data_IF_082879887357
#
_entry.id   IF_082879887357
#
_cell.length_a   1.000
_cell.length_b   1.000
_cell.length_c   1.000
_cell.angle_alpha   90.00
_cell.angle_beta   90.00
_cell.angle_gamma   90.00
#
_symmetry.space_group_name_H-M   'P 1'
#
loop_
_entity.id
_entity.type
_entity.pdbx_description
1 polymer ?
#
# COMPACT_ATOMS: atom_id res chain seq x y z
N UNK A 1 19.70 -5.73 -23.73
CA UNK A 1 18.50 -5.21 -23.02
C UNK A 1 17.83 -6.63 -23.27
N UNK A 2 17.16 -7.28 -21.97
CA UNK A 2 16.51 -8.63 -22.10
C UNK A 2 15.19 -8.46 -22.57
N UNK A 3 14.84 -9.29 -23.06
CA UNK A 3 13.14 -9.49 -23.11
C UNK A 3 12.19 -9.17 -21.89
N UNK A 4 12.85 -9.63 -20.79
CA UNK A 4 12.44 -9.48 -19.62
C UNK A 4 12.40 -7.75 -19.28
N UNK A 5 12.89 -7.20 -19.46
CA UNK A 5 13.39 -5.54 -19.25
C UNK A 5 12.04 -4.85 -19.48
N UNK A 6 11.50 -5.50 -20.70
CA UNK A 6 9.95 -4.98 -21.32
C UNK A 6 8.77 -5.13 -20.46
N UNK A 7 9.17 -5.80 -19.39
CA UNK A 7 7.75 -6.72 -18.26
C UNK A 7 8.27 -6.11 -16.67
N UNK A 8 9.02 -5.02 -16.59
CA UNK A 8 9.70 -4.24 -15.47
C UNK A 8 8.31 -3.74 -14.89
N UNK A 9 7.69 -3.45 -14.16
CA UNK A 9 7.13 -2.31 -13.84
C UNK A 9 7.32 -1.14 -13.49
N UNK A 10 6.65 -0.45 -14.15
CA UNK A 10 7.31 1.13 -13.99
C UNK A 10 7.17 1.83 -13.00
N UNK A 11 7.73 2.44 -11.82
CA UNK A 11 7.65 3.38 -11.29
C UNK A 11 6.80 4.00 -11.57
N UNK A 12 6.00 5.09 -10.37
CA UNK A 12 5.18 6.42 -10.37
C UNK A 12 5.08 7.31 -9.24
N UNK A 13 5.37 8.25 -9.66
CA UNK A 13 5.40 9.00 -8.73
C UNK A 13 4.07 9.59 -8.17
N UNK A 14 3.55 9.73 -6.74
CA UNK A 14 2.52 9.56 -6.29
C UNK A 14 2.55 11.45 -5.18
N UNK A 15 1.62 12.03 -5.02
CA UNK A 15 1.69 13.08 -3.97
C UNK A 15 1.01 12.69 -3.05
N UNK A 16 2.12 12.41 -1.48
CA UNK A 16 0.90 11.60 -0.33
C UNK A 16 1.64 12.71 0.59
N UNK A 17 0.89 13.50 1.50
CA UNK A 17 1.03 13.72 3.16
C UNK A 17 1.72 15.27 2.41
N UNK A 18 2.20 15.89 0.85
CA UNK A 18 2.60 16.94 0.41
C UNK A 18 4.50 16.78 -0.24
N UNK A 19 4.47 15.53 -0.11
CA UNK A 19 5.42 15.17 -0.46
C UNK A 19 5.54 13.91 -1.88
N UNK A 20 6.22 14.21 -2.95
CA UNK A 20 6.60 13.37 -3.90
C UNK A 20 7.14 12.35 -3.66
N UNK A 21 6.60 11.04 -3.81
CA UNK A 21 7.01 10.16 -3.83
C UNK A 21 6.70 9.08 -4.53
N UNK A 22 8.04 8.62 -5.50
CA UNK A 22 8.31 7.57 -6.86
C UNK A 22 7.97 6.06 -5.67
N UNK A 23 6.61 5.47 -6.06
CA UNK A 23 6.59 4.23 -5.94
C UNK A 23 7.17 2.97 -6.95
N UNK A 24 7.70 2.28 -6.80
CA UNK A 24 7.79 0.71 -7.52
C UNK A 24 6.89 -0.14 -7.22
N UNK A 25 6.32 -0.76 -8.16
CA UNK A 25 5.55 -2.10 -8.17
C UNK A 25 6.30 -3.05 -7.65
N UNK A 26 5.67 -3.56 -7.04
CA UNK A 26 6.06 -5.27 -6.38
C UNK A 26 6.20 -6.26 -7.48
N UNK A 27 7.46 -7.07 -7.61
CA UNK A 27 8.22 -8.27 -8.05
C UNK A 27 7.19 -9.35 -8.19
N UNK A 28 7.03 -10.25 -8.80
CA UNK A 28 6.90 -11.58 -8.66
C UNK A 28 7.43 -12.54 -7.21
N UNK A 29 8.20 -12.12 -6.66
CA UNK A 29 8.83 -12.59 -5.32
C UNK A 29 7.66 -12.15 -4.29
N UNK A 30 7.47 -11.09 -4.31
CA UNK A 30 6.52 -10.75 -3.47
C UNK A 30 4.61 -10.55 -3.76
N UNK A 31 4.78 -11.63 -4.57
CA UNK A 31 2.71 -11.92 -4.95
C UNK A 31 2.32 -12.27 -4.06
N UNK A 32 2.86 -12.58 -2.83
CA UNK A 32 2.16 -13.68 -1.66
C UNK A 32 1.53 -12.15 -0.63
N UNK A 33 1.59 -10.91 -0.92
CA UNK A 33 1.74 -9.74 -0.29
C UNK A 33 0.37 -9.10 -0.85
N UNK A 34 -0.10 -9.66 -2.27
CA UNK A 34 -1.14 -9.55 -2.95
C UNK A 34 -2.36 -10.28 -1.94
N UNK A 35 -2.11 -11.69 -1.92
CA UNK A 35 -3.11 -12.27 -1.44
C UNK A 35 -3.95 -11.83 -0.14
N UNK A 36 -4.52 -10.65 -0.32
CA UNK A 36 -6.02 -10.14 0.80
C UNK A 36 -7.15 -11.13 0.74
N UNK A 37 -6.18 -12.02 1.97
CA UNK A 37 -7.60 -12.60 2.20
C UNK A 37 -8.72 -12.03 2.50
N UNK A 38 -10.21 -12.18 1.52
CA UNK A 38 -11.34 -11.42 2.06
C UNK A 38 -12.10 -12.28 2.88
N UNK A 39 -11.93 -13.22 3.13
CA UNK A 39 -13.01 -13.57 4.56
C UNK A 39 -11.64 -13.32 5.69
N UNK A 40 -10.74 -12.60 5.59
CA UNK A 40 -10.30 -12.39 7.14
C UNK A 40 -10.78 -11.33 7.74
N UNK A 41 -10.61 -11.24 8.89
CA UNK A 41 -11.10 -10.10 10.10
C UNK A 41 -10.65 -8.74 9.52
N UNK A 42 -11.19 -8.12 9.99
CA UNK A 42 -10.56 -6.17 9.79
C UNK A 42 -9.03 -6.16 10.62
N UNK A 43 -8.39 -6.89 11.33
CA UNK A 43 -7.61 -7.07 11.99
C UNK A 43 -6.47 -7.49 11.08
N UNK A 44 -6.81 -8.62 10.86
CA UNK A 44 -5.64 -9.47 9.87
C UNK A 44 -5.35 -8.64 8.35
N UNK A 45 -6.91 -8.01 7.82
CA UNK A 45 -6.48 -7.21 6.29
C UNK A 45 -6.19 -5.98 6.87
N UNK A 46 -5.98 -5.57 8.04
CA UNK A 46 -5.06 -3.96 8.22
C UNK A 46 -3.71 -4.79 8.25
N UNK A 47 -3.34 -5.80 9.14
CA UNK A 47 -2.09 -6.55 8.77
C UNK A 47 -1.30 -6.52 7.80
N UNK A 48 -2.01 -7.37 6.67
CA UNK A 48 -1.55 -7.55 5.79
C UNK A 48 -1.53 -6.43 4.73
N UNK A 49 -2.42 -5.00 4.90
CA UNK A 49 -2.27 -3.86 4.30
C UNK A 49 -1.32 -3.52 4.81
N UNK A 50 -0.72 -3.18 6.44
CA UNK A 50 0.57 -2.78 6.87
C UNK A 50 1.89 -3.06 6.19
N UNK A 51 1.84 -4.68 5.89
CA UNK A 51 2.95 -5.79 5.25
C UNK A 51 3.10 -5.09 3.73
N UNK A 52 1.82 -4.72 3.21
CA UNK A 52 2.08 -4.64 1.78
C UNK A 52 2.92 -3.16 1.77
N UNK A 53 2.18 -1.96 2.30
CA UNK A 53 2.65 -1.09 2.49
C UNK A 53 4.45 -0.56 2.63
N UNK A 54 4.23 -1.28 3.70
CA UNK A 54 5.69 -1.63 4.73
C UNK A 54 6.61 -1.92 3.29
N UNK A 55 6.30 -3.35 2.42
CA UNK A 55 7.15 -3.52 1.48
C UNK A 55 7.44 -3.17 0.44
N UNK A 56 6.29 -1.96 -0.06
CA UNK A 56 6.39 -1.34 -0.81
C UNK A 56 7.53 0.29 -0.61
N UNK A 57 7.27 0.70 0.45
CA UNK A 57 8.25 1.64 1.05
C UNK A 57 9.48 1.50 0.89
N UNK A 58 9.61 0.27 1.25
CA UNK A 58 11.15 -0.23 1.93
C UNK A 58 11.89 -0.56 0.25
N UNK A 59 10.75 -0.67 -0.92
CA UNK A 59 11.68 -0.99 -2.34
C UNK A 59 11.61 0.12 -2.89
N UNK A 60 10.67 1.49 -2.51
CA UNK A 60 10.36 2.44 -3.11
C UNK A 60 11.78 3.54 -2.67
N UNK A 61 11.70 3.41 -1.40
CA UNK A 61 12.75 4.33 -0.37
C UNK A 61 14.04 3.83 0.09
N UNK A 62 15.24 2.85 -0.19
CA UNK A 62 16.04 2.51 -0.03
C UNK A 62 16.62 2.78 1.39
N UNK A 63 16.85 4.48 1.49
CA UNK A 63 17.53 4.89 2.51
C UNK A 63 16.31 4.65 3.95
N UNK A 64 14.85 4.84 3.59
CA UNK A 64 14.16 4.68 5.01
C UNK A 64 14.10 3.62 5.55
N UNK A 65 14.28 3.97 7.04
CA UNK A 65 14.81 3.44 8.20
C UNK A 65 13.51 1.95 8.01
N UNK A 66 13.15 1.01 9.02
CA UNK A 66 12.08 0.56 9.74
C UNK A 66 11.37 1.04 10.15
N UNK A 67 12.02 1.64 11.71
CA UNK A 67 11.43 3.12 12.11
C UNK A 67 10.48 3.91 11.70
N UNK A 68 11.23 4.58 10.53
CA UNK A 68 10.27 5.82 9.64
C UNK A 68 9.26 4.84 9.15
N UNK A 69 9.49 3.67 8.33
CA UNK A 69 8.16 2.86 7.86
C UNK A 69 7.06 2.75 8.84
N UNK A 70 7.48 2.44 10.04
CA UNK A 70 6.42 2.22 11.06
C UNK A 70 5.68 3.38 11.70
N UNK A 71 6.36 4.82 11.79
CA UNK A 71 5.94 5.59 12.39
C UNK A 71 5.38 6.32 11.55
N UNK A 72 4.85 6.50 10.17
CA UNK A 72 4.25 6.95 8.82
C UNK A 72 2.46 6.67 10.01
N UNK A 73 2.30 7.73 10.13
CA UNK A 73 0.78 8.26 10.37
C UNK A 73 0.25 7.52 9.56
N UNK A 74 -1.39 7.31 10.27
CA UNK A 74 -2.22 6.55 10.14
C UNK A 74 -3.15 7.24 8.98
N UNK A 75 -3.12 8.60 8.58
CA UNK A 75 -3.69 9.57 7.91
C UNK A 75 -3.26 9.12 6.64
N UNK A 76 -2.03 8.92 6.74
CA UNK A 76 -1.18 8.74 5.26
C UNK A 76 -1.31 6.96 4.87
N UNK A 77 -2.02 6.23 5.66
CA UNK A 77 -1.99 5.18 5.13
C UNK A 77 -3.11 4.62 4.14
N UNK A 78 -4.36 5.51 4.20
CA UNK A 78 -5.37 5.27 3.36
C UNK A 78 -5.02 5.73 1.49
N UNK A 79 -4.06 6.89 1.39
CA UNK A 79 -3.62 8.03 0.00
C UNK A 79 -1.98 6.69 -0.55
N UNK A 80 -1.31 6.12 0.80
CA UNK A 80 -0.69 5.17 0.24
C UNK A 80 -1.07 3.81 -0.18
N UNK A 81 -2.13 3.02 0.10
CA UNK A 81 -2.67 2.06 -0.21
C UNK A 81 -3.62 2.22 -1.77
N UNK A 82 -4.24 3.34 -1.78
CA UNK A 82 -4.53 3.99 -3.04
C UNK A 82 -4.21 4.18 -4.17
N UNK A 83 -2.51 4.68 -3.79
CA UNK A 83 -1.24 4.90 -4.92
C UNK A 83 -1.08 3.93 -4.97
N UNK A 84 -0.51 2.69 -3.95
CA UNK A 84 -0.14 1.07 -4.41
C UNK A 84 -1.08 -0.08 -5.21
N UNK A 85 -2.53 0.16 -4.97
CA UNK A 85 -3.35 -0.64 -5.80
C UNK A 85 -3.30 0.56 -6.87
N UNK A 86 -3.51 1.50 -7.56
CA UNK A 86 -3.77 2.36 -8.44
C UNK A 86 -2.17 1.89 -9.59
N UNK A 87 -1.21 1.69 -8.69
CA UNK A 87 0.38 1.36 -9.46
C UNK A 87 0.56 0.03 -10.02
N UNK A 88 -0.55 -1.02 -9.65
CA UNK A 88 -0.86 -2.24 -9.82
C UNK A 88 -2.21 -2.71 -10.49
N UNK A 89 -2.42 -0.81 -10.90
CA UNK A 89 -4.23 -1.56 -11.81
C UNK A 89 -5.07 -1.78 -11.48
N UNK A 90 -4.98 -2.10 -10.10
CA UNK A 90 -6.14 -2.32 -9.74
C UNK A 90 -7.04 -1.35 -9.68
N UNK A 91 -8.02 -1.37 -10.31
CA UNK A 91 -9.32 0.33 -10.33
C UNK A 91 -10.33 -0.14 -9.64
N UNK A 92 -10.81 1.36 -9.32
CA UNK A 92 -12.37 1.59 -8.50
C UNK A 92 -13.72 0.66 -8.57
N UNK A 93 -13.19 -0.14 -9.22
CA UNK A 93 -14.28 -1.76 -9.83
C UNK A 93 -13.86 -2.73 -8.70
N UNK A 94 -12.78 -2.86 -8.44
CA UNK A 94 -12.88 -4.01 -7.15
C UNK A 94 -13.50 -3.71 -5.93
N UNK A 95 -14.32 -4.57 -5.40
CA UNK A 95 -15.19 -4.40 -4.27
C UNK A 95 -13.94 -4.59 -2.99
N UNK A 96 -12.47 -4.64 -3.73
CA UNK A 96 -11.49 -5.16 -2.76
C UNK A 96 -11.31 -3.32 -1.93
N UNK A 97 -11.70 -2.70 -2.47
CA UNK A 97 -10.96 -1.25 -2.56
C UNK A 97 -11.58 -0.39 -1.32
N UNK A 98 -13.52 -0.86 -1.58
CA UNK A 98 -13.92 0.16 -0.97
C UNK A 98 -14.19 -0.22 1.10
N UNK A 99 -13.70 -1.76 0.80
CA UNK A 99 -13.73 -2.39 2.10
C UNK A 99 -12.79 -2.04 3.12
N UNK A 100 -11.37 -1.96 2.47
CA UNK A 100 -9.90 -1.51 3.20
C UNK A 100 -9.91 0.39 3.23
N UNK A 101 -10.71 0.22 2.55
CA UNK A 101 -11.22 2.51 3.04
C UNK A 101 -12.21 2.27 4.14
N UNK A 102 -12.97 1.55 4.30
CA UNK A 102 -14.08 1.73 5.11
C UNK A 102 -13.30 0.88 6.58
N UNK A 103 -12.18 -0.08 6.28
CA UNK A 103 -11.90 -0.42 7.48
C UNK A 103 -10.87 0.63 8.35
N UNK A 104 -9.87 1.36 6.89
CA UNK A 104 -8.83 2.17 7.45
C UNK A 104 -9.97 3.34 8.04
N UNK A 105 -10.96 3.80 7.22
CA UNK A 105 -12.07 4.80 8.18
C UNK A 105 -12.63 5.07 9.66
N UNK A 106 -12.66 3.19 9.54
CA UNK A 106 -13.82 2.83 11.30
C UNK A 106 -12.52 3.20 12.35
N UNK A 107 -11.38 2.75 11.69
CA UNK A 107 -10.67 3.26 12.87
C UNK A 107 -10.18 4.31 13.13
N UNK A 108 -9.87 5.59 12.36
CA UNK A 108 -9.32 7.10 12.31
C UNK A 108 -10.30 7.69 13.17
N UNK A 109 -11.93 6.99 13.06
CA UNK A 109 -12.75 7.62 13.77
C UNK A 109 -12.73 7.03 15.05
N UNK A 110 -12.40 5.93 15.42
CA UNK A 110 -12.75 5.93 16.73
C UNK A 110 -11.14 6.29 17.79
N UNK A 111 -10.67 6.68 17.16
CA UNK A 111 -9.03 7.55 18.00
C UNK A 111 -9.30 9.08 17.98
N UNK A 112 -10.39 9.48 17.40
CA UNK A 112 -10.58 10.94 17.62
C UNK A 112 -11.85 10.89 18.58
N UNK A 113 -12.52 10.13 18.95
CA UNK A 113 -13.22 10.49 20.04
C UNK A 113 -13.14 9.82 21.18
N UNK A 114 -11.97 10.00 21.40
CA UNK A 114 -11.20 9.07 22.84
C UNK A 114 -10.30 10.24 23.26
#
# INVERSE_FOLDING_TARGET
>A
MSKLSALQGKSKTYNIGGIDLELKPLTVEEMELFSIDTDASAAEQMESSKKLIAKVLKNSVPDATDEEISSVSLEHLAPLMEAIMELHKMSEGDNKMQKVKDVIAARTTQEKSN
#
